data_IF_067746941065
#
_entry.id   IF_067746941065
#
_cell.length_a   1.000
_cell.length_b   1.000
_cell.length_c   1.000
_cell.angle_alpha   90.00
_cell.angle_beta   90.00
_cell.angle_gamma   90.00
#
_symmetry.space_group_name_H-M   'P 1'
#
loop_
_entity.id
_entity.type
_entity.pdbx_description
1 polymer ?
#
# COMPACT_ATOMS: atom_id res chain seq x y z
N UNK A 1 12.68 4.03 -9.98
CA UNK A 1 11.95 3.90 -8.68
C UNK A 1 10.88 2.76 -8.30
N UNK A 2 11.18 1.82 -7.26
CA UNK A 2 10.32 0.66 -7.38
C UNK A 2 9.72 0.87 -6.27
N UNK A 3 7.93 0.32 -6.22
CA UNK A 3 6.94 0.75 -5.45
C UNK A 3 6.78 -0.55 -4.64
N UNK A 4 6.52 -0.78 -3.45
CA UNK A 4 5.63 -1.83 -2.91
C UNK A 4 4.23 -1.36 -2.43
N UNK A 5 3.30 -1.84 -3.00
CA UNK A 5 1.89 -1.75 -2.98
C UNK A 5 1.15 -1.84 -2.13
N UNK A 6 0.38 -2.05 -0.68
CA UNK A 6 0.35 -2.45 0.34
C UNK A 6 -1.31 -2.06 0.62
N UNK A 7 -1.88 -3.25 -0.32
CA UNK A 7 -4.13 -2.60 -0.23
C UNK A 7 -4.97 -3.36 0.54
N UNK A 8 -5.76 -2.63 1.20
CA UNK A 8 -6.77 -3.09 2.18
C UNK A 8 -7.47 -4.75 1.44
N UNK A 9 -8.23 -4.57 0.44
CA UNK A 9 -9.16 -5.17 0.15
C UNK A 9 -8.59 -6.16 -1.30
N UNK A 10 -9.29 -7.01 -1.65
CA UNK A 10 -8.49 -8.61 -2.15
C UNK A 10 -9.11 -7.92 -3.98
N UNK A 11 -9.89 -7.35 -4.16
CA UNK A 11 -10.49 -7.32 -5.61
C UNK A 11 -10.11 -5.73 -6.05
N UNK A 12 -11.47 -4.74 -5.74
CA UNK A 12 -10.87 -3.09 -5.78
C UNK A 12 -9.80 -3.09 -6.58
N UNK A 13 -8.67 -2.65 -5.47
CA UNK A 13 -7.74 -2.21 -5.59
C UNK A 13 -6.70 -2.94 -6.07
N UNK A 14 -7.06 -4.06 -6.27
CA UNK A 14 -5.97 -4.94 -6.79
C UNK A 14 -6.18 -4.99 -8.58
N UNK A 15 -7.46 -4.27 -8.73
CA UNK A 15 -8.03 -3.88 -10.38
C UNK A 15 -7.57 -2.95 -10.73
N UNK A 16 -7.99 -2.25 -9.57
CA UNK A 16 -8.18 -0.03 -10.26
C UNK A 16 -7.13 0.08 -10.38
N UNK A 17 -5.62 -0.17 -9.10
CA UNK A 17 -4.64 0.69 -9.32
C UNK A 17 -3.65 0.46 -9.91
N UNK A 18 -3.16 -0.75 -10.70
CA UNK A 18 -2.52 -1.38 -11.50
C UNK A 18 -2.96 -0.46 -13.35
N UNK A 19 -4.44 -0.17 -13.50
CA UNK A 19 -5.30 -0.12 -14.38
C UNK A 19 -4.65 1.68 -14.80
N UNK A 20 -4.84 2.32 -13.19
CA UNK A 20 -4.59 3.75 -13.45
C UNK A 20 -3.25 4.03 -13.19
N UNK A 21 -2.17 3.22 -12.57
CA UNK A 21 -1.00 3.15 -13.17
C UNK A 21 -0.70 2.90 -14.50
N UNK A 22 -0.96 2.42 -15.07
CA UNK A 22 -0.77 2.22 -16.81
C UNK A 22 -1.01 3.59 -17.39
N UNK A 23 -2.23 3.98 -17.05
CA UNK A 23 -1.96 5.49 -17.53
C UNK A 23 -1.51 6.28 -17.37
N UNK A 24 -1.16 6.59 -16.32
CA UNK A 24 -0.92 7.91 -15.08
C UNK A 24 0.44 7.65 -15.27
N UNK A 25 1.75 6.57 -15.52
CA UNK A 25 2.96 6.22 -15.09
C UNK A 25 3.28 5.12 -15.53
N UNK A 26 3.09 4.90 -17.32
CA UNK A 26 3.13 3.84 -17.75
C UNK A 26 4.60 2.99 -17.63
N UNK A 27 5.62 3.56 -17.83
CA UNK A 27 6.79 2.95 -17.26
C UNK A 27 6.78 2.14 -16.10
N UNK A 28 6.04 2.54 -15.45
CA UNK A 28 6.19 1.94 -13.69
C UNK A 28 5.53 0.62 -14.34
N UNK A 29 6.33 -0.72 -14.04
CA UNK A 29 5.84 -1.97 -14.84
C UNK A 29 5.60 -3.00 -13.20
N UNK A 30 4.28 -3.37 -13.41
CA UNK A 30 4.02 -4.28 -11.87
C UNK A 30 4.92 -5.71 -12.30
N UNK A 31 5.53 -6.50 -11.20
CA UNK A 31 5.54 -7.74 -11.26
C UNK A 31 5.44 -8.65 -10.31
N UNK A 32 4.65 -9.93 -10.48
CA UNK A 32 4.39 -10.69 -10.31
C UNK A 32 5.16 -11.05 -8.35
N UNK A 33 6.16 -11.29 -8.50
CA UNK A 33 6.97 -11.33 -7.02
C UNK A 33 7.28 -10.64 -6.74
N UNK A 34 7.43 -9.93 -5.19
CA UNK A 34 8.67 -8.80 -4.66
C UNK A 34 9.61 -8.53 -4.71
N UNK A 35 10.33 -9.64 -4.65
CA UNK A 35 11.47 -9.99 -5.35
C UNK A 35 12.03 -9.48 -6.98
N UNK A 36 11.20 -9.69 -7.59
CA UNK A 36 11.62 -9.27 -8.88
C UNK A 36 11.83 -8.11 -9.29
N UNK A 37 11.80 -7.22 -8.59
CA UNK A 37 11.96 -5.94 -8.79
C UNK A 37 13.36 -5.40 -9.12
N UNK A 38 13.34 -4.46 -10.07
CA UNK A 38 14.43 -4.37 -10.32
C UNK A 38 14.57 -2.52 -11.06
N UNK A 39 14.15 -1.80 -12.31
CA UNK A 39 14.12 -0.75 -12.17
C UNK A 39 12.24 -0.31 -13.01
N UNK A 40 11.81 0.73 -12.08
CA UNK A 40 10.29 1.96 -12.77
C UNK A 40 9.39 -0.13 -12.06
N UNK A 41 9.54 -0.53 -11.51
CA UNK A 41 8.59 -1.92 -10.87
C UNK A 41 7.90 -1.21 -10.18
N UNK A 42 6.43 -2.28 -9.88
CA UNK A 42 5.51 -1.52 -8.65
C UNK A 42 5.58 -3.63 -8.24
N UNK A 43 5.30 -4.04 -7.10
CA UNK A 43 4.53 -5.40 -6.65
C UNK A 43 2.99 -4.59 -6.13
N UNK A 44 1.88 -5.50 -5.87
CA UNK A 44 0.90 -5.22 -5.62
C UNK A 44 0.65 -6.22 -4.60
N UNK A 45 0.15 -6.38 -3.53
CA UNK A 45 -0.44 -7.37 -2.62
C UNK A 45 -2.02 -6.90 -1.82
N UNK A 46 -2.38 -8.13 -1.33
CA UNK A 46 -3.63 -7.33 -0.24
C UNK A 46 -2.91 -7.95 1.06
N UNK A 47 -3.64 -6.90 1.75
CA UNK A 47 -3.26 -6.80 3.87
C UNK A 47 -4.55 -7.63 3.99
N UNK A 48 -5.45 -8.52 3.62
CA UNK A 48 -6.50 -9.03 3.54
C UNK A 48 -7.32 -8.46 4.63
N UNK A 49 -7.79 -6.95 3.91
CA UNK A 49 -8.80 -6.25 5.03
C UNK A 49 -8.15 -5.90 6.33
N UNK A 50 -8.91 -4.65 7.07
CA UNK A 50 -8.88 -4.77 8.49
C UNK A 50 -8.98 -5.52 9.73
N UNK A 51 -8.34 -5.51 10.94
CA UNK A 51 -7.57 -5.36 11.36
C UNK A 51 -6.06 -5.79 10.41
N UNK A 52 -6.72 -6.96 9.79
CA UNK A 52 -5.02 -7.77 9.11
C UNK A 52 -3.96 -7.09 8.47
N UNK A 53 -4.18 -5.95 7.68
CA UNK A 53 -3.53 -4.95 7.09
C UNK A 53 -2.55 -4.32 8.20
N UNK A 54 -3.09 -4.27 9.15
CA UNK A 54 -2.42 -3.67 9.91
C UNK A 54 -1.25 -4.53 10.96
N UNK A 55 -1.91 -5.29 11.46
CA UNK A 55 -1.44 -6.55 13.04
C UNK A 55 -0.03 -7.65 11.78
N UNK A 56 -0.19 -8.11 10.53
CA UNK A 56 0.21 -8.77 9.84
C UNK A 56 0.91 -8.12 8.48
N UNK A 57 -0.23 -7.35 7.25
CA UNK A 57 0.49 -6.78 6.25
C UNK A 57 1.53 -6.09 6.62
N UNK A 58 1.46 -5.06 7.31
CA UNK A 58 2.63 -3.94 7.39
C UNK A 58 3.76 -4.69 7.91
N UNK A 59 4.32 -5.21 9.09
CA UNK A 59 5.57 -6.32 9.61
C UNK A 59 6.09 -7.04 8.34
N UNK A 60 5.06 -7.53 7.49
CA UNK A 60 5.27 -8.59 6.22
C UNK A 60 5.78 -7.92 5.06
N UNK A 61 5.11 -6.70 5.09
CA UNK A 61 5.49 -5.96 3.46
C UNK A 61 6.99 -5.52 4.26
N UNK A 62 7.20 -4.72 5.51
CA UNK A 62 8.51 -4.20 5.89
C UNK A 62 9.98 -5.43 5.82
N UNK A 63 9.67 -6.72 5.97
CA UNK A 63 10.56 -8.04 6.55
C UNK A 63 10.98 -8.30 4.52
N UNK A 64 9.52 -7.98 3.97
CA UNK A 64 10.35 -8.30 2.38
C UNK A 64 10.65 -7.13 1.66
N UNK A 65 10.10 -5.79 1.73
CA UNK A 65 11.37 -4.76 1.55
C UNK A 65 12.67 -4.77 2.28
N UNK A 66 13.07 -5.09 3.46
CA UNK A 66 13.95 -5.40 3.74
C UNK A 66 15.27 -6.49 3.43
N UNK A 67 14.14 -7.21 3.29
CA UNK A 67 15.18 -8.53 2.83
C UNK A 67 15.37 -8.35 0.78
N UNK A 68 14.89 -7.69 0.52
CA UNK A 68 14.88 -6.98 -1.30
C UNK A 68 16.13 -6.09 -1.36
N UNK A 69 15.84 -5.07 -0.31
CA UNK A 69 16.83 -3.72 -0.61
C UNK A 69 16.24 -2.94 -1.50
N UNK A 70 15.41 -2.99 -2.88
CA UNK A 70 15.65 -2.49 -4.02
C UNK A 70 14.29 -1.38 -3.97
N UNK A 71 13.61 -1.27 -2.44
CA UNK A 71 12.40 -0.48 -2.62
C UNK A 71 12.28 0.86 -2.74
N UNK A 72 12.25 1.88 -3.23
CA UNK A 72 12.23 3.11 -2.96
C UNK A 72 11.63 3.50 -1.85
N UNK A 73 9.63 3.17 -1.92
CA UNK A 73 8.07 3.36 -1.57
C UNK A 73 7.69 1.82 -1.11
N UNK A 74 7.45 2.53 0.11
CA UNK A 74 6.08 1.42 1.09
C UNK A 74 4.73 2.65 0.81
N UNK A 75 3.88 1.77 -0.29
CA UNK A 75 2.77 2.53 -0.24
C UNK A 75 1.30 1.90 0.48
N UNK A 76 0.41 2.56 1.71
CA UNK A 76 -0.33 1.46 1.78
C UNK A 76 -1.60 2.16 1.63
N UNK A 77 -2.10 1.68 1.21
CA UNK A 77 -4.01 1.55 0.42
C UNK A 77 -5.01 1.45 1.56
N UNK A 78 -5.42 2.20 2.51
CA UNK A 78 -6.53 1.20 3.07
C UNK A 78 -7.45 2.72 3.41
N UNK A 79 -8.96 2.04 4.11
CA UNK A 79 -10.36 2.83 3.75
C UNK A 79 -9.83 3.59 5.16
N UNK A 80 -11.00 4.70 5.04
CA UNK A 80 -10.61 5.56 6.35
C UNK A 80 -12.29 5.11 7.13
N UNK A 81 -13.00 4.32 6.77
CA UNK A 81 -14.65 4.05 7.07
C UNK A 81 -15.31 4.90 7.96
N UNK A 82 -15.59 4.62 9.08
CA UNK A 82 -15.58 6.12 9.88
C UNK A 82 -15.02 6.85 10.70
N UNK A 83 -13.98 6.70 10.57
CA UNK A 83 -12.46 7.05 11.03
C UNK A 83 -12.50 8.80 9.96
N UNK A 84 -11.80 9.64 10.74
CA UNK A 84 -11.09 10.82 10.03
C UNK A 84 -10.05 10.46 9.54
N UNK A 85 -9.69 11.12 8.22
CA UNK A 85 -8.03 10.93 7.29
C UNK A 85 -6.95 10.94 8.46
N UNK A 86 -6.84 12.21 9.40
CA UNK A 86 -5.94 12.23 10.08
C UNK A 86 -5.91 11.12 11.77
N UNK A 87 -7.24 10.61 11.99
CA UNK A 87 -7.39 9.55 12.88
C UNK A 87 -6.86 7.92 12.31
N UNK A 88 -6.87 8.00 11.51
CA UNK A 88 -6.38 6.53 10.27
C UNK A 88 -5.01 6.70 10.44
N UNK A 89 -4.67 7.74 9.54
CA UNK A 89 -2.86 8.07 9.33
C UNK A 89 -1.96 7.84 10.89
N UNK A 90 -2.86 8.70 11.64
CA UNK A 90 -2.05 8.48 13.19
C UNK A 90 -2.04 7.20 13.71
N UNK A 91 -3.75 6.61 13.79
CA UNK A 91 -3.28 4.58 14.31
C UNK A 91 -2.52 3.99 13.58
N UNK A 92 -2.34 4.36 12.14
CA UNK A 92 -1.18 3.15 11.25
C UNK A 92 0.30 3.80 12.09
N UNK A 93 0.71 5.04 12.07
CA UNK A 93 2.15 5.60 12.40
C UNK A 93 2.11 5.46 13.76
N UNK A 94 1.17 5.03 14.40
CA UNK A 94 1.44 4.23 16.54
C UNK A 94 1.76 3.32 15.86
N UNK A 95 0.84 2.40 15.06
CA UNK A 95 1.30 0.61 15.21
C UNK A 95 2.80 0.48 15.00
N UNK A 96 2.80 1.57 13.62
CA UNK A 96 4.85 1.15 13.06
C UNK A 96 5.66 1.42 14.50
N UNK A 97 5.60 2.66 14.96
CA UNK A 97 6.32 3.22 16.02
C UNK A 97 5.94 1.81 17.24
N UNK A 98 4.82 1.54 17.60
CA UNK A 98 4.86 0.87 18.53
C UNK A 98 5.75 -0.67 18.70
N UNK A 99 5.27 -0.87 16.99
CA UNK A 99 6.12 -2.45 16.71
C UNK A 99 7.87 -2.12 16.36
N UNK A 100 8.15 -1.43 16.44
CA UNK A 100 9.43 -0.68 16.03
C UNK A 100 9.55 -0.91 14.48
N UNK A 101 9.09 -0.64 14.01
CA UNK A 101 9.10 -1.35 12.50
C UNK A 101 10.04 -0.09 11.87
N UNK A 102 11.20 -0.51 11.09
CA UNK A 102 12.20 0.30 10.88
C UNK A 102 12.25 0.03 9.03
N UNK A 103 12.41 1.34 8.45
CA UNK A 103 11.71 1.29 6.93
C UNK A 103 13.39 1.75 6.10
N UNK A 104 14.56 1.96 6.78
CA UNK A 104 15.18 2.13 6.88
C UNK A 104 15.62 3.52 5.49
N UNK A 105 16.04 2.94 4.05
CA UNK A 105 16.28 4.54 3.29
C UNK A 105 14.60 4.01 2.56
N UNK A 106 13.29 2.83 2.96
CA UNK A 106 12.60 3.00 1.75
C UNK A 106 11.37 4.34 2.81
N UNK A 107 10.65 4.84 1.72
CA UNK A 107 9.40 6.14 2.28
C UNK A 107 8.38 5.54 2.27
N UNK A 108 7.82 5.37 3.53
CA UNK A 108 6.52 5.46 4.00
C UNK A 108 5.34 6.69 3.25
N UNK A 109 4.20 6.31 2.45
CA UNK A 109 3.27 6.75 1.69
C UNK A 109 1.63 6.23 2.33
N UNK A 110 1.31 6.81 3.11
CA UNK A 110 -0.35 6.52 3.21
C UNK A 110 -1.02 7.35 2.61
N UNK A 111 -2.12 6.32 1.49
CA UNK A 111 -2.88 6.71 0.94
C UNK A 111 -4.56 6.13 1.29
N UNK A 112 -4.75 7.34 2.22
CA UNK A 112 -6.06 6.77 3.44
C UNK A 112 -7.48 7.39 2.30
N UNK A 113 -8.61 6.40 1.91
CA UNK A 113 -9.11 6.29 1.13
C UNK A 113 -11.10 7.11 1.88
N UNK A 114 -11.01 8.60 1.59
CA UNK A 114 -12.07 8.47 2.71
C UNK A 114 -13.13 8.73 1.60
N UNK A 115 -14.39 7.73 1.91
CA UNK A 115 -14.43 7.04 3.18
C UNK A 115 -13.93 5.98 3.24
N UNK A 116 -14.28 5.04 2.16
CA UNK A 116 -13.64 4.02 1.00
C UNK A 116 -13.41 3.81 -0.49
N UNK A 117 -12.85 3.44 -0.88
CA UNK A 117 -12.18 2.84 -2.42
C UNK A 117 -13.65 2.81 -2.77
N UNK A 118 -14.84 2.23 -2.63
CA UNK A 118 -15.91 2.45 -2.92
C UNK A 118 -16.89 3.25 -3.38
N UNK A 119 -16.69 4.44 -2.26
CA UNK A 119 -17.68 5.09 -2.46
C UNK A 119 -16.94 6.51 -3.17
N UNK A 120 -15.41 6.66 -3.84
CA UNK A 120 -15.08 6.80 -4.68
C UNK A 120 -15.13 6.94 -6.07
N UNK A 121 -15.65 5.15 -6.60
CA UNK A 121 -16.01 4.67 -7.33
C UNK A 121 -17.75 4.53 -7.98
N UNK A 122 -18.20 5.01 -6.73
CA UNK A 122 -20.22 5.27 -6.73
C UNK A 122 -20.56 6.45 -7.22
N UNK A 123 -18.85 7.30 -7.59
CA UNK A 123 -19.05 8.83 -7.59
C UNK A 123 -19.48 9.10 -9.75
N UNK A 124 -19.69 7.78 -10.52
CA UNK A 124 -20.31 7.66 -11.91
C UNK A 124 -22.01 7.83 -11.76
N UNK A 125 -22.46 8.54 -11.40
CA UNK A 125 -23.79 9.23 -12.36
C UNK A 125 -24.06 9.90 -13.01
#
# INVERSE_FOLDING_TARGET
>A
MNIYFLVEGRSTEKKIYPDWLSYLIPQLKRVQFHDQVEVNNYYLISGNGYPAIISDGIPNAVDKITEVGKYDYLVICIDADEDTVDARKKYIYDSIQKNNIELGKTQLVLIIQNRCIETWLLGNR
#
